data_IF_028718550160
#
_entry.id   IF_028718550160
#
_cell.length_a   1.000
_cell.length_b   1.000
_cell.length_c   1.000
_cell.angle_alpha   90.00
_cell.angle_beta   90.00
_cell.angle_gamma   90.00
#
_symmetry.space_group_name_H-M   'P 1'
#
loop_
_entity.id
_entity.type
_entity.pdbx_description
1 polymer ?
#
# COMPACT_ATOMS: atom_id res chain seq x y z
N UNK A 1 11.64 24.60 -66.91
CA UNK A 1 11.93 24.36 -65.49
C UNK A 1 13.15 23.27 -65.63
N UNK A 2 13.94 23.39 -64.75
CA UNK A 2 15.35 22.27 -64.42
C UNK A 2 15.24 21.82 -63.70
N UNK A 3 14.96 19.98 -63.47
CA UNK A 3 15.26 19.30 -62.52
C UNK A 3 16.94 19.59 -62.03
N UNK A 4 16.86 19.82 -61.03
CA UNK A 4 18.33 19.70 -60.22
C UNK A 4 18.43 17.77 -59.80
N UNK A 5 19.70 17.29 -60.25
CA UNK A 5 19.63 16.29 -60.29
C UNK A 5 20.43 16.26 -58.90
N UNK A 6 19.90 15.30 -57.67
CA UNK A 6 20.27 15.07 -56.70
C UNK A 6 21.44 14.18 -56.57
N UNK A 7 22.97 14.67 -56.86
CA UNK A 7 24.00 13.95 -57.27
C UNK A 7 24.13 12.91 -56.14
N UNK A 8 24.15 13.40 -54.57
CA UNK A 8 23.77 12.77 -53.56
C UNK A 8 23.39 11.26 -53.44
N UNK A 9 22.10 11.06 -54.01
CA UNK A 9 21.13 10.18 -54.41
C UNK A 9 21.52 9.18 -55.63
N UNK A 10 21.70 9.69 -56.57
CA UNK A 10 22.62 9.35 -57.93
C UNK A 10 23.39 8.48 -57.62
N UNK A 11 24.72 8.95 -56.22
CA UNK A 11 26.02 8.04 -56.01
C UNK A 11 25.59 7.08 -54.76
N UNK A 12 24.42 7.25 -54.58
CA UNK A 12 23.99 6.36 -53.34
C UNK A 12 23.18 4.91 -54.70
N UNK A 13 22.64 5.60 -55.55
CA UNK A 13 22.18 4.60 -56.16
C UNK A 13 22.76 3.82 -56.97
N UNK A 14 23.92 3.89 -57.88
CA UNK A 14 24.88 3.60 -58.67
C UNK A 14 26.10 2.55 -58.06
N UNK A 15 26.10 3.23 -56.73
CA UNK A 15 26.95 2.27 -55.48
C UNK A 15 25.68 1.14 -55.34
N UNK A 16 24.84 1.28 -54.63
CA UNK A 16 24.32 0.30 -54.34
C UNK A 16 24.22 -0.83 -55.73
N UNK A 17 23.48 -0.48 -56.97
CA UNK A 17 24.19 -1.45 -58.12
C UNK A 17 24.93 -1.80 -58.50
N UNK A 18 26.26 -1.08 -58.19
CA UNK A 18 27.53 -1.95 -58.84
C UNK A 18 27.71 -2.90 -57.38
N UNK A 19 27.50 -3.08 -56.42
CA UNK A 19 27.34 -3.75 -55.11
C UNK A 19 26.69 -5.58 -55.54
N UNK A 20 25.18 -5.29 -55.59
CA UNK A 20 24.68 -6.29 -56.20
C UNK A 20 25.07 -7.00 -57.83
N UNK A 21 25.91 -6.32 -58.56
CA UNK A 21 26.35 -6.87 -59.97
C UNK A 21 27.68 -7.85 -59.30
N UNK A 22 28.66 -6.96 -58.21
CA UNK A 22 29.89 -7.35 -57.59
C UNK A 22 29.36 -9.00 -56.96
N UNK A 23 28.18 -8.81 -56.06
CA UNK A 23 27.54 -9.58 -55.16
C UNK A 23 27.01 -10.93 -56.15
N UNK A 24 26.50 -10.81 -57.04
CA UNK A 24 26.03 -11.78 -58.24
C UNK A 24 27.08 -12.54 -58.66
N UNK A 25 28.09 -11.52 -59.69
CA UNK A 25 29.26 -11.99 -60.22
C UNK A 25 30.68 -13.28 -59.70
N UNK A 26 30.30 -12.95 -58.81
CA UNK A 26 31.47 -13.59 -57.59
C UNK A 26 30.66 -15.28 -56.69
N UNK A 27 29.24 -15.00 -57.45
CA UNK A 27 28.88 -16.40 -56.86
C UNK A 27 28.30 -15.76 -55.11
N UNK A 28 28.24 -14.65 -54.66
CA UNK A 28 28.50 -14.69 -53.16
C UNK A 28 26.98 -14.86 -52.75
N UNK A 29 25.60 -14.54 -53.76
CA UNK A 29 24.53 -15.04 -53.51
C UNK A 29 23.95 -15.44 -54.67
N UNK A 30 23.10 -16.12 -54.46
CA UNK A 30 22.43 -17.08 -55.77
C UNK A 30 21.09 -16.20 -55.88
N UNK A 31 20.76 -15.50 -56.85
CA UNK A 31 19.59 -14.46 -57.47
C UNK A 31 18.69 -15.37 -57.17
N UNK A 32 17.80 -16.44 -57.34
CA UNK A 32 16.66 -17.37 -57.01
C UNK A 32 16.63 -17.22 -55.19
N UNK A 33 17.79 -17.46 -54.44
CA UNK A 33 17.48 -17.40 -52.75
C UNK A 33 17.37 -15.75 -52.18
N UNK A 34 18.06 -14.82 -53.50
CA UNK A 34 17.65 -13.87 -52.77
C UNK A 34 17.24 -13.02 -52.15
N UNK A 35 15.23 -12.91 -53.09
CA UNK A 35 14.48 -12.90 -52.44
C UNK A 35 13.67 -13.22 -51.18
N UNK A 36 14.16 -14.53 -51.04
CA UNK A 36 13.93 -15.71 -49.73
C UNK A 36 14.51 -15.12 -48.85
N UNK A 37 15.90 -15.28 -48.68
CA UNK A 37 17.00 -14.49 -47.57
C UNK A 37 16.26 -12.93 -47.15
N UNK A 38 16.02 -12.06 -47.88
CA UNK A 38 15.41 -10.91 -47.29
C UNK A 38 14.50 -11.02 -46.78
N UNK A 39 13.12 -11.38 -47.42
CA UNK A 39 11.63 -11.64 -46.30
C UNK A 39 12.36 -12.27 -45.55
N UNK A 40 13.04 -13.29 -45.25
CA UNK A 40 13.41 -14.43 -44.21
C UNK A 40 13.82 -13.01 -43.23
N UNK A 41 14.63 -12.33 -43.60
CA UNK A 41 15.23 -11.40 -42.84
C UNK A 41 14.50 -10.40 -41.91
N UNK A 42 13.65 -9.64 -43.23
CA UNK A 42 12.77 -8.68 -42.83
C UNK A 42 11.78 -9.27 -41.69
N UNK A 43 11.02 -10.93 -42.19
CA UNK A 43 9.92 -11.21 -41.18
C UNK A 43 10.52 -11.55 -39.53
N UNK A 44 11.95 -12.08 -39.72
CA UNK A 44 12.65 -12.37 -38.36
C UNK A 44 12.94 -10.97 -37.78
N UNK A 45 13.04 -9.82 -38.20
CA UNK A 45 13.10 -8.48 -37.57
C UNK A 45 11.83 -7.89 -36.89
N UNK A 46 10.71 -8.14 -37.67
CA UNK A 46 9.53 -7.57 -37.75
C UNK A 46 8.94 -8.73 -36.37
N UNK A 47 9.22 -10.16 -36.47
CA UNK A 47 9.03 -11.02 -35.27
C UNK A 47 9.44 -10.40 -34.02
N UNK A 48 10.69 -10.18 -33.98
CA UNK A 48 11.58 -9.79 -32.77
C UNK A 48 11.37 -8.80 -32.45
N UNK A 49 11.14 -7.67 -33.11
CA UNK A 49 10.02 -6.24 -32.49
C UNK A 49 9.28 -6.31 -31.87
N UNK A 50 7.65 -7.59 -32.54
CA UNK A 50 6.73 -7.82 -32.03
C UNK A 50 7.22 -8.55 -30.83
N UNK A 51 7.84 -9.37 -30.81
CA UNK A 51 7.89 -9.64 -29.05
C UNK A 51 8.66 -9.11 -28.09
N UNK A 52 9.49 -8.43 -28.92
CA UNK A 52 10.25 -7.17 -27.73
C UNK A 52 9.10 -6.57 -27.25
N UNK A 53 8.27 -6.03 -27.99
CA UNK A 53 7.39 -5.02 -27.95
C UNK A 53 6.38 -5.69 -26.91
N UNK A 54 5.98 -6.97 -27.16
CA UNK A 54 4.89 -7.74 -25.78
C UNK A 54 5.73 -7.70 -24.47
N UNK A 55 7.20 -8.23 -24.59
CA UNK A 55 8.08 -8.20 -23.45
C UNK A 55 7.81 -7.29 -22.80
N UNK A 56 8.44 -6.25 -23.31
CA UNK A 56 8.45 -4.91 -22.64
C UNK A 56 6.93 -4.33 -21.97
N UNK A 57 5.80 -4.31 -22.74
CA UNK A 57 4.25 -4.23 -22.29
C UNK A 57 4.16 -5.43 -21.31
N UNK A 58 4.45 -6.70 -21.07
CA UNK A 58 4.27 -7.60 -19.92
C UNK A 58 4.92 -6.80 -18.91
N UNK A 59 6.03 -6.90 -18.52
CA UNK A 59 7.57 -6.46 -17.87
C UNK A 59 6.83 -5.20 -17.29
N UNK A 60 6.35 -4.07 -17.93
CA UNK A 60 5.67 -2.95 -17.54
C UNK A 60 4.37 -2.65 -16.61
N UNK A 61 3.64 -3.56 -16.84
CA UNK A 61 2.28 -3.73 -16.58
C UNK A 61 2.32 -4.54 -15.18
N UNK A 62 3.87 -5.42 -14.91
CA UNK A 62 3.98 -6.27 -13.79
C UNK A 62 4.16 -5.12 -12.93
N UNK A 63 5.44 -4.56 -13.24
CA UNK A 63 5.95 -3.09 -12.54
C UNK A 63 4.82 -2.48 -11.85
N UNK A 64 4.26 -1.66 -12.51
CA UNK A 64 2.97 -0.79 -12.28
C UNK A 64 2.22 -1.24 -11.17
N UNK A 65 1.69 -2.50 -11.46
CA UNK A 65 0.64 -3.36 -10.25
C UNK A 65 1.54 -3.61 -9.15
N UNK A 66 3.08 -4.40 -9.10
CA UNK A 66 3.66 -4.40 -8.16
C UNK A 66 3.52 -2.82 -7.20
N UNK A 67 4.21 -1.78 -7.91
CA UNK A 67 4.38 -0.67 -7.16
C UNK A 67 3.26 0.52 -6.27
N UNK A 68 2.13 -0.27 -7.40
CA UNK A 68 0.60 0.41 -7.27
C UNK A 68 0.47 -1.24 -5.53
N UNK A 69 0.57 -1.66 -5.55
CA UNK A 69 0.22 -2.51 -4.88
C UNK A 69 1.17 -2.45 -3.17
N UNK A 70 2.55 -2.09 -3.64
CA UNK A 70 3.41 -1.74 -2.66
C UNK A 70 2.66 -0.11 -2.09
N UNK A 71 2.67 0.75 -2.42
CA UNK A 71 2.20 1.75 -2.29
C UNK A 71 0.97 1.90 -1.79
N UNK A 72 -0.07 1.02 -1.88
CA UNK A 72 -1.17 1.01 -1.23
C UNK A 72 -1.18 0.26 0.36
N UNK A 73 -0.14 -0.97 0.09
CA UNK A 73 0.43 -1.65 1.66
C UNK A 73 0.72 -0.75 2.21
N UNK A 74 2.03 0.68 1.93
CA UNK A 74 2.19 1.07 2.89
C UNK A 74 1.65 2.48 3.52
N UNK A 75 0.67 3.05 2.58
CA UNK A 75 -0.81 3.76 2.75
C UNK A 75 -1.49 2.87 3.94
N UNK A 76 -2.03 1.92 3.53
CA UNK A 76 -2.86 1.20 4.54
C UNK A 76 -1.73 0.98 5.98
N UNK A 77 -0.38 0.58 6.43
CA UNK A 77 0.09 0.76 7.16
C UNK A 77 0.32 2.28 8.17
N UNK A 78 0.81 3.20 7.27
CA UNK A 78 0.48 4.58 8.00
C UNK A 78 -0.75 5.27 8.48
N UNK A 79 -2.33 4.72 7.75
CA UNK A 79 -3.38 4.87 8.20
C UNK A 79 -3.72 3.97 9.50
N UNK A 80 -3.07 2.61 8.90
CA UNK A 80 -3.23 1.48 10.95
C UNK A 80 -2.15 2.67 12.01
N UNK A 81 -1.26 2.57 11.77
CA UNK A 81 -0.59 3.43 12.69
C UNK A 81 -0.91 4.65 13.40
N UNK A 82 -1.20 5.80 12.57
CA UNK A 82 -1.92 6.77 12.82
C UNK A 82 -3.44 6.73 13.86
N UNK A 83 -4.24 5.80 13.35
CA UNK A 83 -5.35 5.40 13.78
C UNK A 83 -5.06 4.99 15.25
N UNK A 84 -3.67 3.81 15.41
CA UNK A 84 -3.96 3.28 16.82
C UNK A 84 -2.94 4.42 17.94
N UNK A 85 -2.20 5.18 17.30
CA UNK A 85 -1.53 6.55 18.03
C UNK A 85 -2.64 7.59 18.45
N UNK A 86 -3.66 7.60 17.60
CA UNK A 86 -4.65 9.13 17.84
C UNK A 86 -5.72 8.33 18.59
N UNK A 87 -5.79 6.89 18.60
CA UNK A 87 -7.00 6.31 19.95
C UNK A 87 -6.22 6.37 20.99
N UNK A 88 -4.92 6.15 21.69
CA UNK A 88 -3.58 6.23 22.49
C UNK A 88 -4.20 7.53 23.03
N UNK A 89 -3.92 8.33 21.94
CA UNK A 89 -3.76 10.16 22.62
C UNK A 89 -5.29 10.44 23.25
N UNK A 90 -6.33 9.89 22.55
CA UNK A 90 -7.74 9.97 23.29
C UNK A 90 -7.50 9.40 24.29
N UNK A 91 -7.73 8.39 24.73
CA UNK A 91 -7.58 7.57 25.75
C UNK A 91 -6.70 8.36 26.86
N UNK A 92 -5.47 8.31 26.41
CA UNK A 92 -4.65 9.18 27.64
C UNK A 92 -4.84 10.62 27.96
N UNK A 93 -4.95 11.69 26.54
CA UNK A 93 -5.45 13.27 27.41
C UNK A 93 -7.01 13.02 27.99
N UNK A 94 -7.86 12.66 28.17
CA UNK A 94 -8.62 12.28 28.54
C UNK A 94 -8.27 11.73 30.48
N UNK A 95 -7.41 11.15 30.80
CA UNK A 95 -6.95 11.55 32.20
C UNK A 95 -6.45 12.77 32.56
N UNK A 96 -5.84 13.75 32.30
CA UNK A 96 -4.92 14.53 32.55
C UNK A 96 -5.35 15.85 32.76
N UNK A 97 -7.08 16.51 31.94
CA UNK A 97 -7.68 17.03 32.46
C UNK A 97 -8.33 17.80 33.80
N UNK A 98 -7.41 17.59 35.07
CA UNK A 98 -8.62 18.19 35.99
C UNK A 98 -9.21 19.16 36.47
N UNK A 99 -7.67 19.75 36.00
CA UNK A 99 -7.57 21.50 36.28
C UNK A 99 -8.70 22.64 35.14
N UNK A 100 -9.14 21.97 34.36
CA UNK A 100 -9.86 22.64 33.40
C UNK A 100 -11.45 23.49 33.66
N UNK A 101 -11.70 24.51 33.52
CA UNK A 101 -13.23 24.49 33.59
C UNK A 101 -14.35 23.74 33.06
N UNK A 102 -15.07 23.39 33.12
CA UNK A 102 -16.43 23.00 32.50
C UNK A 102 -16.76 23.08 30.68
N UNK A 103 -16.58 23.75 30.54
CA UNK A 103 -16.53 24.60 29.48
C UNK A 103 -15.57 23.85 28.51
N UNK A 104 -14.68 24.54 29.04
CA UNK A 104 -13.08 23.78 28.04
C UNK A 104 -13.17 22.24 28.33
N UNK A 105 -13.72 21.56 29.05
CA UNK A 105 -13.37 20.03 29.60
C UNK A 105 -14.42 19.54 28.12
N UNK A 106 -15.68 20.32 28.70
CA UNK A 106 -16.60 19.88 26.92
C UNK A 106 -16.05 20.14 25.53
N UNK A 107 -15.95 21.01 25.92
CA UNK A 107 -15.05 21.54 24.27
C UNK A 107 -13.85 20.21 23.81
N UNK A 108 -12.78 19.95 24.90
CA UNK A 108 -12.02 19.13 24.68
C UNK A 108 -12.63 17.94 23.91
N UNK A 109 -13.35 17.31 24.96
CA UNK A 109 -14.19 15.64 24.62
C UNK A 109 -14.93 15.95 22.98
N UNK A 110 -15.27 17.06 22.70
CA UNK A 110 -16.06 17.11 21.57
C UNK A 110 -14.68 16.89 20.26
N UNK A 111 -14.09 17.62 20.69
CA UNK A 111 -13.28 17.58 19.32
C UNK A 111 -12.13 16.44 19.33
N UNK A 112 -11.49 15.83 20.74
CA UNK A 112 -11.56 14.08 20.83
C UNK A 112 -12.11 13.24 19.89
N UNK A 113 -13.12 13.49 19.99
CA UNK A 113 -14.63 12.69 18.93
C UNK A 113 -14.73 13.15 17.78
N UNK A 114 -14.81 14.19 17.71
CA UNK A 114 -14.60 14.74 15.94
C UNK A 114 -13.09 13.75 15.17
N UNK A 115 -12.29 14.01 16.06
CA UNK A 115 -10.77 13.58 15.62
C UNK A 115 -10.75 11.84 15.17
N UNK A 116 -11.45 11.30 16.42
CA UNK A 116 -11.91 9.92 16.54
C UNK A 116 -12.86 9.66 15.10
N UNK A 117 -13.93 10.33 14.69
CA UNK A 117 -14.86 9.88 13.95
C UNK A 117 -14.13 10.15 13.03
N UNK A 118 -13.26 11.36 12.56
CA UNK A 118 -12.43 11.07 11.21
C UNK A 118 -11.67 10.20 10.62
N UNK A 119 -10.82 9.63 11.83
CA UNK A 119 -9.74 8.39 11.89
C UNK A 119 -11.27 7.32 11.46
N UNK A 120 -12.13 6.91 12.18
CA UNK A 120 -13.18 6.18 11.58
C UNK A 120 -13.21 5.96 10.21
N UNK A 121 -12.99 7.29 9.84
CA UNK A 121 -13.66 7.64 8.12
C UNK A 121 -12.15 6.76 7.47
N UNK A 122 -11.17 7.19 7.93
CA UNK A 122 -9.70 7.00 7.00
C UNK A 122 -9.57 5.58 7.27
N UNK A 123 -10.03 4.70 8.45
CA UNK A 123 -9.55 3.36 8.77
C UNK A 123 -10.41 2.61 7.70
N UNK A 124 -12.05 2.82 7.20
CA UNK A 124 -13.26 2.21 6.93
C UNK A 124 -12.51 2.57 5.03
N UNK A 125 -12.24 3.42 4.67
CA UNK A 125 -11.08 3.59 3.03
C UNK A 125 -10.33 1.79 3.29
N UNK A 126 -9.79 1.43 4.14
CA UNK A 126 -8.62 0.19 4.36
C UNK A 126 -8.58 -1.29 5.04
N UNK A 127 -10.04 -1.27 5.10
CA UNK A 127 -10.64 -2.05 6.10
C UNK A 127 -11.75 -2.68 5.17
N UNK A 128 -12.04 -3.80 5.11
CA UNK A 128 -13.07 -5.11 5.08
C UNK A 128 -14.67 -4.36 6.43
N UNK A 129 -15.15 -4.38 5.68
CA UNK A 129 -16.78 -3.85 6.41
C UNK A 129 -16.75 -4.85 8.05
N UNK A 130 -16.43 -5.89 7.69
CA UNK A 130 -16.72 -6.98 9.32
C UNK A 130 -15.26 -6.39 9.58
N UNK A 131 -14.19 -6.26 9.12
CA UNK A 131 -13.23 -5.62 10.18
C UNK A 131 -13.55 -4.65 10.99
N UNK A 132 -14.06 -3.07 10.31
CA UNK A 132 -13.96 -2.04 10.71
C UNK A 132 -15.55 -2.20 11.63
N UNK A 133 -16.67 -3.01 11.76
CA UNK A 133 -17.53 -3.14 12.90
C UNK A 133 -16.98 -3.83 13.85
N UNK A 134 -16.41 -4.43 13.53
CA UNK A 134 -15.33 -5.11 15.55
C UNK A 134 -14.52 -4.51 15.67
N UNK A 135 -13.92 -3.60 14.72
CA UNK A 135 -12.96 -2.45 15.28
C UNK A 135 -13.78 -1.35 16.35
N UNK A 136 -14.72 -0.96 15.77
CA UNK A 136 -16.34 -0.20 16.08
C UNK A 136 -16.80 -1.17 17.88
N UNK A 137 -16.52 -2.14 17.75
CA UNK A 137 -16.99 -2.40 19.11
C UNK A 137 -16.06 -2.52 20.12
N UNK A 138 -14.94 -3.07 19.83
CA UNK A 138 -13.53 -2.87 20.40
C UNK A 138 -13.69 -1.53 21.42
N UNK A 139 -13.16 -0.60 20.56
CA UNK A 139 -13.39 1.32 20.42
C UNK A 139 -14.18 1.48 21.64
N UNK A 140 -15.19 1.17 21.00
CA UNK A 140 -16.52 1.33 22.06
C UNK A 140 -16.38 1.25 23.41
N UNK A 141 -15.79 -0.49 23.83
CA UNK A 141 -15.80 -0.90 24.81
C UNK A 141 -14.30 0.41 25.87
N UNK A 142 -13.42 0.38 24.94
CA UNK A 142 -12.10 1.22 25.34
C UNK A 142 -13.12 2.67 26.33
N UNK A 143 -13.36 3.10 25.38
CA UNK A 143 -14.35 4.98 25.64
C UNK A 143 -15.26 4.30 26.16
N UNK A 144 -15.61 3.23 26.98
CA UNK A 144 -16.60 3.02 28.03
C UNK A 144 -15.53 2.43 29.09
N UNK A 145 -14.99 1.92 29.53
CA UNK A 145 -13.81 1.82 30.65
C UNK A 145 -13.53 2.75 31.25
N UNK A 146 -12.91 3.76 29.95
CA UNK A 146 -12.04 4.73 30.27
C UNK A 146 -12.92 5.97 30.71
N UNK A 147 -14.25 5.75 30.52
CA UNK A 147 -15.31 6.74 30.98
C UNK A 147 -15.88 6.17 32.18
N UNK A 148 -16.04 5.10 32.81
CA UNK A 148 -16.36 4.99 34.20
C UNK A 148 -14.80 4.79 34.84
N UNK A 149 -13.81 4.78 34.99
CA UNK A 149 -12.58 5.03 35.75
C UNK A 149 -12.42 6.53 35.98
N UNK A 150 -12.93 7.27 35.18
CA UNK A 150 -12.86 8.68 35.88
C UNK A 150 -14.11 9.49 36.42
N UNK A 151 -15.12 8.90 36.31
CA UNK A 151 -16.05 8.92 37.52
C UNK A 151 -16.24 8.34 38.80
N UNK A 152 -15.46 7.49 38.89
CA UNK A 152 -15.17 6.75 39.86
C UNK A 152 -14.38 7.94 40.97
N UNK A 153 -14.78 8.53 41.61
CA UNK A 153 -14.23 9.59 42.85
C UNK A 153 -13.62 8.67 43.56
N UNK A 154 -13.39 7.87 44.29
CA UNK A 154 -11.95 6.97 44.69
C UNK A 154 -12.19 5.60 43.57
N UNK A 155 -10.64 5.90 43.34
CA UNK A 155 -10.02 4.69 42.14
C UNK A 155 -10.23 3.62 43.53
N UNK A 156 -10.86 2.37 43.18
CA UNK A 156 -10.31 1.01 44.05
C UNK A 156 -9.29 0.68 42.84
N UNK A 157 -8.36 -0.31 43.24
CA UNK A 157 -7.34 -1.40 42.48
C UNK A 157 -8.08 -2.02 41.54
N UNK A 158 -9.31 -2.89 42.06
CA UNK A 158 -9.81 -3.72 41.35
C UNK A 158 -10.50 -2.62 39.99
N UNK A 159 -11.06 -1.87 40.13
CA UNK A 159 -11.40 -0.80 38.86
C UNK A 159 -10.62 -0.63 37.74
N UNK A 160 -9.07 0.11 38.41
CA UNK A 160 -7.68 0.41 37.64
C UNK A 160 -7.31 -1.36 36.90
N UNK A 161 -7.35 -2.62 37.89
CA UNK A 161 -6.78 -3.35 37.10
C UNK A 161 -8.06 -3.90 36.01
N UNK A 162 -9.34 -4.06 36.16
CA UNK A 162 -10.48 -3.87 35.58
C UNK A 162 -10.07 -3.02 33.66
N UNK A 163 -9.89 -1.95 34.06
CA UNK A 163 -10.06 -1.03 32.85
C UNK A 163 -8.40 -1.65 32.00
N UNK A 164 -7.43 -2.07 32.21
CA UNK A 164 -5.98 -2.10 32.23
C UNK A 164 -6.36 -3.75 31.31
N UNK A 165 -6.94 -4.90 32.18
CA UNK A 165 -7.33 -6.12 31.40
C UNK A 165 -8.21 -5.24 30.32
N UNK A 166 -9.04 -4.36 30.21
CA UNK A 166 -10.09 -4.20 29.22
C UNK A 166 -9.49 -3.73 27.91
N UNK A 167 -8.12 -2.60 28.46
CA UNK A 167 -8.04 -1.74 27.33
C UNK A 167 -6.46 -3.02 26.66
N UNK A 168 -6.10 -3.81 27.26
CA UNK A 168 -5.03 -4.96 27.02
C UNK A 168 -6.02 -5.30 25.92
N UNK A 169 -6.71 -6.38 26.51
CA UNK A 169 -7.75 -7.59 25.63
C UNK A 169 -8.39 -6.47 24.50
N UNK A 170 -9.05 -5.62 24.47
CA UNK A 170 -9.65 -4.57 23.08
C UNK A 170 -8.40 -3.71 22.26
N UNK A 171 -7.45 -3.94 22.88
CA UNK A 171 -6.31 -3.22 21.90
C UNK A 171 -5.44 -4.07 20.98
N UNK A 172 -5.36 -5.25 22.07
CA UNK A 172 -4.81 -6.23 20.91
C UNK A 172 -5.80 -7.28 20.08
N UNK A 173 -7.06 -7.14 20.27
CA UNK A 173 -8.16 -7.56 19.47
C UNK A 173 -8.11 -6.52 18.19
N UNK A 174 -7.93 -4.93 18.04
CA UNK A 174 -7.90 -4.03 17.32
C UNK A 174 -6.98 -4.18 16.41
N UNK A 175 -5.59 -4.59 16.94
CA UNK A 175 -3.94 -4.85 16.49
C UNK A 175 -4.59 -6.44 15.61
N UNK A 176 -4.88 -7.24 15.94
CA UNK A 176 -4.81 -8.05 15.57
C UNK A 176 -5.73 -8.03 14.37
N UNK A 177 -6.86 -7.54 14.66
CA UNK A 177 -7.62 -7.53 13.16
C UNK A 177 -6.96 -6.74 12.03
N UNK A 178 -6.48 -5.29 12.26
CA UNK A 178 -5.57 -4.74 11.38
C UNK A 178 -4.27 -5.34 11.18
N UNK A 179 -3.87 -6.26 11.69
CA UNK A 179 -3.02 -7.24 11.12
C UNK A 179 -3.25 -8.41 9.97
N UNK A 180 -4.08 -8.85 10.70
CA UNK A 180 -5.55 -9.57 9.65
C UNK A 180 -5.43 -9.19 8.30
N UNK A 181 -5.39 -7.68 8.30
CA UNK A 181 -6.05 -6.59 7.18
C UNK A 181 -4.68 -6.02 6.21
N UNK A 182 -3.81 -6.26 6.82
CA UNK A 182 -2.41 -5.81 6.42
C UNK A 182 -1.86 -7.39 5.71
N UNK A 183 -1.52 -8.54 5.92
CA UNK A 183 -0.87 -9.37 6.06
C UNK A 183 -1.94 -10.71 5.55
N UNK A 184 -3.13 -10.96 5.91
CA UNK A 184 -3.86 -12.01 6.14
C UNK A 184 -3.26 -12.89 6.91
N UNK A 185 -2.70 -12.69 8.03
CA UNK A 185 -2.31 -13.64 9.18
C UNK A 185 -3.03 -13.40 10.32
N UNK A 186 -2.76 -14.29 11.21
CA UNK A 186 -3.42 -14.22 12.59
C UNK A 186 -2.35 -13.74 13.07
N UNK A 187 -2.66 -12.48 14.69
CA UNK A 187 -1.72 -12.21 15.64
C UNK A 187 -1.07 -13.36 15.94
N UNK A 188 0.10 -13.53 16.29
CA UNK A 188 0.62 -14.75 17.81
C UNK A 188 -0.24 -14.88 18.95
N UNK A 189 -0.77 -15.62 19.54
CA UNK A 189 -1.19 -15.84 20.62
C UNK A 189 -0.47 -14.91 21.62
N UNK A 190 -1.52 -14.12 22.43
CA UNK A 190 -0.77 -13.45 23.70
C UNK A 190 -0.88 -13.88 24.63
N UNK A 191 -0.38 -14.19 25.74
CA UNK A 191 0.11 -15.44 26.73
C UNK A 191 -1.01 -14.37 27.85
N UNK A 192 -2.40 -14.48 28.33
CA UNK A 192 -3.09 -13.68 28.94
C UNK A 192 -2.74 -13.47 30.48
N UNK A 193 -2.19 -14.91 30.93
CA UNK A 193 -1.33 -14.96 32.46
C UNK A 193 -0.14 -13.66 32.75
N UNK A 194 0.71 -13.96 31.49
CA UNK A 194 1.82 -12.87 31.49
C UNK A 194 1.12 -11.43 31.05
N UNK A 195 0.13 -11.05 30.67
CA UNK A 195 -0.04 -9.50 30.61
C UNK A 195 -0.95 -9.37 32.03
N UNK A 196 -1.80 -10.64 32.77
CA UNK A 196 -2.50 -10.04 33.70
C UNK A 196 -1.67 -9.80 35.10
N UNK A 197 -0.28 -10.81 34.89
CA UNK A 197 0.77 -10.32 35.84
C UNK A 197 1.33 -8.94 36.27
N UNK A 198 1.95 -8.66 34.97
CA UNK A 198 2.32 -7.02 34.57
C UNK A 198 0.79 -6.06 34.60
N UNK A 199 0.07 -6.16 34.61
CA UNK A 199 -0.77 -5.60 35.35
C UNK A 199 -1.41 -5.50 36.70
N UNK A 200 -1.21 -6.62 37.24
CA UNK A 200 -1.32 -6.76 38.97
C UNK A 200 0.34 -6.39 39.77
N UNK A 201 0.67 -6.24 39.25
CA UNK A 201 2.44 -5.54 39.64
C UNK A 201 2.03 -4.35 39.59
N UNK A 202 1.65 -3.45 38.55
CA UNK A 202 1.38 -2.04 38.35
C UNK A 202 0.39 -0.80 39.64
N UNK A 203 -0.03 -1.72 40.69
CA UNK A 203 -1.00 -1.13 41.26
C UNK A 203 -0.20 -1.80 42.71
#
# INVERSE_FOLDING_TARGET
>A
MKNKINWPRVGIITSTIIFFIVAITFEIFELASLPGQFFGTLLGVVITAIITVLLLQGQTKSEESRERHLLVFEKKQEVFFQFLTQLNTILQRESLSPHLSTGKKIEKEVNNLHDLIFEFGFLQMHTSAETFDKILVHVGNLMTESHQIKIAENQSVEKVEQYYLTLTSDFFAIVSLLKHELYNEFSPHIDKDKLDRIIRLSF
#
